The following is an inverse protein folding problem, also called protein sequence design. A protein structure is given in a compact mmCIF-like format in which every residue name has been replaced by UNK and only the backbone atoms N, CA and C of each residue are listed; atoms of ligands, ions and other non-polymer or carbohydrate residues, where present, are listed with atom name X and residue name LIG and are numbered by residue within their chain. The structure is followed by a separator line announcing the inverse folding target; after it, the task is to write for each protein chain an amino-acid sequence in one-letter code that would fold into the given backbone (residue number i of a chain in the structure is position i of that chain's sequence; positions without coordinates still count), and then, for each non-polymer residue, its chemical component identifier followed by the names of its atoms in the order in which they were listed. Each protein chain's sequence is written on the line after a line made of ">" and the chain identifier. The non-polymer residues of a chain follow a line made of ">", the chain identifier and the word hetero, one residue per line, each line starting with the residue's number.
data_IF_639750590388
#
_entry.id   IF_639750590388
#
_cell.length_a   1.000
_cell.length_b   1.000
_cell.length_c   1.000
_cell.angle_alpha   90.00
_cell.angle_beta   90.00
_cell.angle_gamma   90.00
#
_symmetry.space_group_name_H-M   'P 1'
#
loop_
_entity.id
_entity.type
_entity.pdbx_description
1 polymer ?
#
# COMPACT_ATOMS: atom_id res chain seq x y z
N UNK A 1 -19.33 -9.25 42.66
CA UNK A 1 -20.59 -8.37 41.70
C UNK A 1 -20.54 -6.92 41.55
N UNK A 2 -19.36 -6.32 40.82
CA UNK A 2 -19.43 -5.31 40.72
C UNK A 2 -19.65 -4.90 38.88
N UNK A 3 -21.07 -4.11 38.70
CA UNK A 3 -21.02 -3.44 37.09
C UNK A 3 -19.94 -2.85 36.90
N UNK A 4 -19.76 -3.11 35.20
CA UNK A 4 -19.01 -2.10 34.83
C UNK A 4 -19.66 -1.54 33.55
N UNK A 5 -19.84 -0.64 34.30
CA UNK A 5 -20.65 0.85 33.20
C UNK A 5 -19.91 0.87 32.18
N UNK A 6 -19.86 0.43 30.87
CA UNK A 6 -19.56 1.06 29.69
C UNK A 6 -19.95 1.87 29.00
N UNK A 7 -19.36 2.89 29.52
CA UNK A 7 -19.83 4.51 28.69
C UNK A 7 -19.55 4.20 26.77
N UNK A 8 -19.99 4.19 26.14
CA UNK A 8 -19.81 4.40 25.34
C UNK A 8 -19.77 5.71 24.55
N UNK A 9 -18.75 5.93 24.73
CA UNK A 9 -18.60 7.43 23.97
C UNK A 9 -18.68 7.73 22.48
N UNK A 10 -20.13 7.81 21.92
CA UNK A 10 -20.55 7.95 20.27
C UNK A 10 -19.77 9.19 20.12
N UNK A 11 -18.60 8.89 19.31
CA UNK A 11 -18.11 9.80 18.79
C UNK A 11 -18.50 9.84 17.49
N UNK A 12 -19.52 11.19 17.12
CA UNK A 12 -20.04 11.13 15.54
C UNK A 12 -18.80 11.54 14.84
N UNK A 13 -18.23 10.59 13.89
CA UNK A 13 -17.64 10.48 13.21
C UNK A 13 -17.71 11.75 12.22
N UNK A 14 -17.45 13.06 11.82
CA UNK A 14 -17.23 13.73 10.62
C UNK A 14 -16.99 12.68 9.77
N UNK A 15 -17.50 13.01 8.52
CA UNK A 15 -17.09 12.31 7.39
C UNK A 15 -15.73 12.79 6.78
N UNK A 16 -14.66 12.19 6.72
CA UNK A 16 -13.51 12.40 5.58
C UNK A 16 -14.30 12.79 4.60
N UNK A 17 -13.48 14.18 3.92
CA UNK A 17 -13.64 14.40 2.70
C UNK A 17 -13.90 13.34 1.28
N UNK A 18 -14.18 12.92 0.64
CA UNK A 18 -14.10 12.32 0.38
C UNK A 18 -12.56 13.15 -1.12
N UNK A 19 -11.48 11.97 -0.54
CA UNK A 19 -10.48 12.24 -1.60
C UNK A 19 -10.11 11.99 -2.94
N UNK A 20 -11.36 11.56 -3.74
CA UNK A 20 -11.63 11.68 -5.31
C UNK A 20 -13.04 12.52 -5.90
N UNK A 21 -13.43 13.83 -4.75
CA UNK A 21 -14.41 14.31 -5.18
C UNK A 21 -14.25 15.45 -6.44
N UNK A 22 -13.08 15.51 -7.04
CA UNK A 22 -13.03 16.59 -7.84
C UNK A 22 -12.51 15.83 -9.20
N UNK A 23 -11.80 14.60 -8.97
CA UNK A 23 -12.31 13.82 -9.64
C UNK A 23 -13.45 12.98 -10.55
N UNK A 24 -14.53 12.34 -9.88
CA UNK A 24 -15.72 12.46 -10.00
C UNK A 24 -16.74 13.46 -10.70
N UNK A 25 -16.32 14.74 -9.91
CA UNK A 25 -16.83 16.22 -10.74
C UNK A 25 -16.52 16.13 -12.41
N UNK A 26 -14.92 16.05 -12.05
CA UNK A 26 -14.29 16.05 -13.85
C UNK A 26 -15.39 14.92 -14.82
N UNK A 27 -15.41 13.52 -13.94
CA UNK A 27 -15.78 13.06 -14.82
C UNK A 27 -17.31 13.11 -15.63
N UNK A 28 -18.16 13.75 -14.40
CA UNK A 28 -19.42 14.09 -14.46
C UNK A 28 -19.43 15.31 -15.66
N UNK A 29 -18.45 16.00 -15.91
CA UNK A 29 -18.64 17.37 -16.18
C UNK A 29 -17.76 17.46 -17.78
N UNK A 30 -17.52 15.94 -18.13
CA UNK A 30 -17.05 16.03 -19.12
C UNK A 30 -17.06 15.48 -20.85
N UNK A 31 -17.61 16.65 -21.44
CA UNK A 31 -18.68 16.78 -22.59
C UNK A 31 -18.29 15.71 -23.80
N UNK A 32 -16.93 15.70 -24.23
CA UNK A 32 -16.45 14.41 -25.15
C UNK A 32 -15.62 13.25 -24.63
N UNK A 33 -15.91 12.43 -26.07
CA UNK A 33 -15.51 11.24 -25.14
C UNK A 33 -13.72 10.81 -24.78
N UNK A 34 -12.86 11.70 -25.38
CA UNK A 34 -11.89 11.67 -25.20
C UNK A 34 -11.74 12.48 -23.75
N UNK A 35 -12.34 13.64 -23.13
CA UNK A 35 -12.28 13.77 -22.08
C UNK A 35 -12.82 13.08 -21.05
N UNK A 36 -14.36 12.26 -21.54
CA UNK A 36 -14.65 11.25 -20.08
C UNK A 36 -13.61 10.08 -20.35
N UNK A 37 -12.80 9.48 -21.40
CA UNK A 37 -11.82 8.88 -20.81
C UNK A 37 -11.01 9.26 -19.93
N UNK A 38 -10.24 10.54 -20.20
CA UNK A 38 -9.26 11.36 -19.51
C UNK A 38 -9.78 11.23 -17.63
N UNK A 39 -11.03 11.42 -17.87
CA UNK A 39 -11.59 12.11 -16.42
C UNK A 39 -11.90 10.74 -16.04
N UNK A 40 -11.76 9.29 -16.74
CA UNK A 40 -12.55 7.98 -16.06
C UNK A 40 -10.81 7.47 -15.72
N UNK A 41 -9.88 7.51 -16.30
CA UNK A 41 -8.46 7.47 -16.31
C UNK A 41 -8.13 7.83 -14.60
N UNK A 42 -8.22 9.21 -14.48
CA UNK A 42 -7.58 10.17 -13.61
C UNK A 42 -8.80 9.76 -12.01
N UNK A 43 -10.05 9.49 -12.45
CA UNK A 43 -10.85 8.93 -11.44
C UNK A 43 -10.38 7.76 -11.17
N UNK A 44 -10.29 5.98 -12.15
CA UNK A 44 -9.58 4.96 -11.08
C UNK A 44 -8.20 5.22 -10.70
N UNK A 45 -7.22 5.83 -11.12
CA UNK A 45 -5.57 6.16 -10.11
C UNK A 45 -6.30 6.65 -8.93
N UNK A 46 -7.24 7.66 -8.88
CA UNK A 46 -7.39 8.50 -7.38
C UNK A 46 -8.06 7.41 -6.93
N UNK A 47 -8.65 6.57 -7.60
CA UNK A 47 -9.29 5.39 -6.45
C UNK A 47 -8.12 3.95 -5.85
N UNK A 48 -7.33 3.82 -7.04
CA UNK A 48 -6.61 2.84 -6.73
C UNK A 48 -5.05 3.35 -6.38
N UNK A 49 -4.85 4.69 -5.72
CA UNK A 49 -3.87 5.18 -5.62
C UNK A 49 -3.80 6.26 -4.30
N UNK A 50 -4.64 6.64 -4.41
CA UNK A 50 -4.92 7.86 -3.06
C UNK A 50 -6.03 6.65 -2.05
N UNK A 51 -7.08 6.53 -2.86
CA UNK A 51 -8.16 6.58 -1.67
C UNK A 51 -8.20 4.97 -0.63
N UNK A 52 -7.40 4.38 -1.55
CA UNK A 52 -7.20 2.57 -1.35
C UNK A 52 -5.97 2.89 -0.64
N UNK A 53 -5.23 4.01 0.20
CA UNK A 53 -3.46 3.97 0.57
C UNK A 53 -3.30 3.80 1.97
N UNK A 54 -4.58 4.32 2.67
CA UNK A 54 -4.74 4.17 3.99
C UNK A 54 -5.31 2.59 4.30
N UNK A 55 -6.21 2.30 3.54
CA UNK A 55 -7.32 0.67 4.05
C UNK A 55 -5.53 -0.17 3.16
N UNK A 56 -4.70 0.02 2.57
CA UNK A 56 -3.63 -1.22 2.14
C UNK A 56 -2.26 -0.76 3.34
N UNK A 57 -2.26 0.69 3.62
CA UNK A 57 -1.34 0.54 4.70
C UNK A 57 -1.75 -0.01 5.81
N UNK A 58 -2.76 -0.08 6.09
CA UNK A 58 -3.72 -1.19 7.19
C UNK A 58 -3.27 -2.34 7.55
N UNK A 59 -3.72 -2.67 5.98
CA UNK A 59 -3.63 -4.28 5.46
C UNK A 59 -1.83 -4.84 5.84
N UNK A 60 -0.89 -3.84 5.42
CA UNK A 60 0.48 -3.99 5.40
C UNK A 60 0.90 -4.30 6.83
N UNK A 61 0.31 -3.59 7.60
CA UNK A 61 0.08 -3.63 9.24
C UNK A 61 -0.24 -4.84 9.95
N UNK A 62 -1.06 -5.61 8.90
CA UNK A 62 -2.11 -6.95 9.65
C UNK A 62 -3.41 -6.44 9.99
N UNK A 63 -3.80 -5.44 9.67
CA UNK A 63 -5.56 -4.74 10.46
C UNK A 63 -6.34 -4.91 9.18
N UNK A 64 -7.17 -5.91 9.25
CA UNK A 64 -8.27 -5.73 8.37
C UNK A 64 -9.55 -5.12 8.37
N UNK A 65 -9.26 -4.57 9.41
CA UNK A 65 -11.03 -3.49 9.56
C UNK A 65 -11.37 -3.20 8.87
N UNK A 66 -10.71 -2.32 7.57
CA UNK A 66 -10.97 -1.80 6.29
C UNK A 66 -11.07 -2.63 5.21
N UNK A 67 -10.93 -4.01 5.26
CA UNK A 67 -11.21 -5.10 3.94
C UNK A 67 -12.37 -4.41 3.44
N UNK A 68 -13.64 -4.63 4.24
CA UNK A 68 -14.63 -4.30 3.06
C UNK A 68 -14.49 -2.83 2.45
N UNK A 69 -14.92 -1.76 2.64
CA UNK A 69 -14.24 -0.46 2.36
C UNK A 69 -13.44 -0.29 0.97
N UNK A 70 -12.20 -1.24 1.58
CA UNK A 70 -11.15 -0.88 0.04
C UNK A 70 -11.24 -2.09 -0.60
N UNK A 71 -11.66 -2.89 -0.40
CA UNK A 71 -12.73 -4.20 -1.42
C UNK A 71 -13.55 -3.02 -2.45
N UNK A 72 -14.86 -2.73 -2.02
CA UNK A 72 -15.49 -1.75 -2.30
C UNK A 72 -15.01 -0.58 -3.60
N UNK A 73 -14.31 0.37 -2.99
CA UNK A 73 -13.03 0.79 -3.79
C UNK A 73 -12.33 0.62 -5.35
N UNK A 74 -12.00 -0.56 -4.50
CA UNK A 74 -11.09 -1.48 -6.27
C UNK A 74 -12.04 -2.20 -6.91
N UNK A 75 -12.94 -2.46 -6.82
CA UNK A 75 -14.01 -3.20 -7.64
C UNK A 75 -14.75 -1.93 -8.27
N UNK A 76 -15.28 -0.79 -7.90
CA UNK A 76 -15.55 0.76 -9.00
C UNK A 76 -14.48 1.03 -9.69
N UNK A 77 -13.22 0.73 -9.27
CA UNK A 77 -11.76 1.58 -10.13
C UNK A 77 -11.83 0.08 -10.95
N UNK A 78 -12.06 -1.00 -11.13
CA UNK A 78 -12.15 -2.19 -11.64
C UNK A 78 -12.82 -2.39 -12.91
N UNK A 79 -14.39 -1.50 -11.98
CA UNK A 79 -15.35 -1.40 -13.26
C UNK A 79 -14.92 0.20 -14.22
N UNK A 80 -14.53 1.13 -13.83
CA UNK A 80 -14.08 2.35 -14.70
C UNK A 80 -12.23 2.33 -15.62
N UNK A 81 -11.85 0.95 -15.42
CA UNK A 81 -11.00 0.37 -16.22
C UNK A 81 -11.65 -0.51 -17.48
N UNK A 82 -12.48 -1.39 -17.42
CA UNK A 82 -13.36 -2.27 -18.02
C UNK A 82 -13.62 -1.82 -19.04
N UNK A 83 -14.66 -0.29 -18.75
CA UNK A 83 -15.25 0.53 -19.72
C UNK A 83 -14.75 1.22 -20.74
N UNK A 84 -13.16 1.64 -20.46
CA UNK A 84 -12.54 2.20 -21.25
C UNK A 84 -12.09 1.17 -22.80
N UNK A 85 -12.00 0.13 -22.40
CA UNK A 85 -11.09 -1.01 -23.05
C UNK A 85 -12.09 -1.16 -24.97
N UNK A 86 -13.62 -0.39 -24.32
CA UNK A 86 -14.46 -0.20 -25.56
C UNK A 86 -14.16 0.82 -26.47
N UNK A 87 -13.51 0.86 -27.70
CA UNK A 87 -13.96 1.73 -28.60
C UNK A 87 -13.00 3.61 -28.25
N UNK A 88 -11.93 3.40 -29.39
CA UNK A 88 -11.54 4.32 -30.27
C UNK A 88 -11.24 4.01 -31.38
N UNK A 89 -11.22 3.43 -32.38
CA UNK A 89 -10.45 3.50 -34.03
C UNK A 89 -10.24 4.47 -34.31
N UNK A 90 -8.53 5.48 -33.34
CA UNK A 90 -8.18 6.10 -34.43
C UNK A 90 -6.73 5.31 -34.48
N UNK A 91 -5.87 6.74 -35.92
CA UNK A 91 -4.35 6.41 -35.75
C UNK A 91 -3.73 6.51 -34.29
N UNK A 92 -3.02 5.78 -34.22
CA UNK A 92 -2.17 5.95 -32.89
C UNK A 92 -1.33 7.08 -32.40
N UNK A 93 -2.14 7.79 -31.64
CA UNK A 93 -1.44 9.06 -31.55
C UNK A 93 -0.54 9.26 -30.08
N UNK A 94 0.62 9.92 -29.78
CA UNK A 94 1.61 9.63 -28.80
C UNK A 94 0.48 9.54 -27.44
N UNK A 95 -0.27 9.99 -27.31
CA UNK A 95 -1.25 10.06 -26.68
C UNK A 95 -1.98 9.20 -25.64
N UNK A 96 -2.44 8.72 -26.98
CA UNK A 96 -3.09 7.04 -26.81
C UNK A 96 -2.66 6.47 -26.18
N UNK A 97 -0.93 5.62 -26.66
CA UNK A 97 -0.29 5.38 -26.24
C UNK A 97 0.30 5.40 -24.83
N UNK A 98 0.42 6.54 -24.43
CA UNK A 98 0.87 7.16 -22.79
C UNK A 98 -0.55 6.72 -22.16
N UNK A 99 -1.54 7.51 -22.90
CA UNK A 99 -2.72 6.30 -22.12
C UNK A 99 -3.00 4.87 -21.65
N UNK A 100 -2.71 4.50 -22.56
CA UNK A 100 -2.61 2.65 -22.61
C UNK A 100 -1.38 2.05 -21.71
N UNK A 101 -0.42 2.41 -21.56
CA UNK A 101 0.36 2.31 -20.69
C UNK A 101 0.13 3.11 -18.93
N UNK A 102 -0.37 3.46 -18.75
CA UNK A 102 -1.14 4.21 -17.25
C UNK A 102 -2.47 3.02 -17.06
N UNK A 103 -2.93 2.86 -18.24
CA UNK A 103 -4.16 1.87 -18.09
C UNK A 103 -3.79 0.46 -17.62
N UNK A 104 -2.14 0.20 -18.21
CA UNK A 104 -2.10 -1.02 -18.15
C UNK A 104 -1.28 -1.09 -16.32
N UNK A 105 -0.86 0.01 -16.00
CA UNK A 105 0.28 0.30 -15.15
C UNK A 105 -1.10 -0.05 -13.64
N UNK A 106 -2.31 0.62 -14.03
CA UNK A 106 -3.21 0.72 -13.37
C UNK A 106 -4.05 -0.51 -12.54
N UNK A 107 -4.33 -1.24 -13.96
CA UNK A 107 -4.64 -2.95 -13.33
C UNK A 107 -3.72 -3.77 -13.01
N UNK A 108 -2.47 -3.73 -13.41
CA UNK A 108 -1.60 -4.57 -12.43
C UNK A 108 -1.46 -4.60 -11.56
N UNK A 109 -1.16 -3.08 -10.59
CA UNK A 109 -1.84 -2.72 -8.83
C UNK A 109 -2.88 -3.33 -8.79
N UNK A 110 -4.09 -2.91 -9.32
CA UNK A 110 -5.42 -3.36 -9.02
C UNK A 110 -5.82 -4.67 -8.83
N UNK A 111 -4.98 -5.43 -9.70
CA UNK A 111 -5.38 -6.84 -9.73
C UNK A 111 -4.28 -7.62 -8.10
N UNK A 112 -3.21 -6.82 -8.14
CA UNK A 112 -2.45 -7.03 -6.73
C UNK A 112 -3.18 -6.63 -5.64
N UNK A 113 -3.83 -5.72 -5.58
CA UNK A 113 -4.58 -5.19 -4.32
C UNK A 113 -5.91 -6.35 -3.93
N UNK A 114 -6.64 -6.28 -5.76
CA UNK A 114 -7.61 -7.02 -5.21
C UNK A 114 -7.47 -8.58 -4.54
N UNK A 115 -6.18 -9.09 -5.20
CA UNK A 115 -5.75 -10.21 -4.96
C UNK A 115 -5.49 -10.48 -3.76
N UNK A 116 -4.79 -9.56 -2.48
CA UNK A 116 -4.68 -8.93 -1.62
C UNK A 116 -5.55 -9.45 -0.21
N UNK A 117 -6.57 -8.49 -1.29
CA UNK A 117 -7.40 -7.75 -0.04
C UNK A 117 -8.59 -9.16 0.13
N UNK A 118 -8.62 -10.08 -1.25
CA UNK A 118 -9.20 -11.17 -1.04
C UNK A 118 -8.69 -12.63 -0.29
N UNK A 119 -7.42 -12.59 0.28
CA UNK A 119 -6.33 -13.61 0.36
C UNK A 119 -7.27 -14.34 1.78
N UNK A 120 -7.65 -15.41 1.26
CA UNK A 120 -7.83 -16.08 2.94
C UNK A 120 -6.93 -17.77 3.05
N UNK A 121 -5.95 -17.67 2.42
CA UNK A 121 -5.17 -18.76 2.23
C UNK A 121 -5.33 -20.03 1.78
N UNK A 122 -6.70 -19.56 0.80
CA UNK A 122 -6.87 -21.27 0.02
C UNK A 122 -6.01 -21.37 -0.98
N UNK A 123 -6.03 -22.43 -2.06
CA UNK A 123 -5.24 -22.74 -2.73
C UNK A 123 -5.68 -21.48 -4.45
N UNK A 124 -6.33 -21.32 -4.75
CA UNK A 124 -7.33 -20.72 -5.12
C UNK A 124 -6.65 -19.22 -5.29
N UNK A 125 -7.27 -18.57 -3.87
CA UNK A 125 -6.28 -17.28 -3.65
C UNK A 125 -4.94 -17.24 -3.60
N UNK A 126 -3.74 -18.49 -3.30
CA UNK A 126 -2.68 -18.28 -3.64
C UNK A 126 -2.21 -18.04 -5.16
N UNK A 127 -2.92 -18.74 -5.78
CA UNK A 127 -2.53 -18.86 -7.47
C UNK A 127 -3.14 -17.33 -8.02
N UNK A 128 -4.42 -17.15 -7.12
CA UNK A 128 -4.80 -14.90 -7.71
C UNK A 128 -3.91 -14.19 -7.45
N UNK A 129 -3.27 -14.63 -6.31
CA UNK A 129 -1.80 -13.87 -5.51
C UNK A 129 -0.60 -13.58 -6.79
N UNK A 130 -0.18 -14.77 -6.84
CA UNK A 130 0.74 -15.32 -8.17
C UNK A 130 0.56 -14.81 -9.46
N UNK A 131 -0.60 -14.77 -9.62
CA UNK A 131 -1.23 -14.59 -10.84
C UNK A 131 -0.74 -13.38 -11.25
N UNK A 132 -1.19 -12.18 -10.07
CA UNK A 132 -1.40 -10.70 -10.16
C UNK A 132 -0.24 -10.15 -10.05
N UNK A 133 0.77 -10.95 -9.27
CA UNK A 133 2.35 -10.86 -9.14
C UNK A 133 3.39 -11.16 -10.55
N UNK A 134 2.73 -11.61 -11.84
CA UNK A 134 3.73 -11.86 -12.76
C UNK A 134 3.37 -10.73 -14.02
N UNK A 135 1.94 -10.00 -13.60
CA UNK A 135 1.56 -8.90 -14.43
C UNK A 135 2.57 -7.57 -13.84
N UNK A 136 2.47 -7.52 -12.85
CA UNK A 136 3.15 -6.45 -11.96
C UNK A 136 4.64 -6.49 -12.26
N UNK A 137 5.29 -7.75 -12.47
CA UNK A 137 6.73 -7.89 -12.48
C UNK A 137 7.17 -7.07 -13.59
N UNK A 138 6.35 -6.54 -14.64
CA UNK A 138 6.89 -6.07 -15.99
C UNK A 138 7.11 -4.59 -15.28
N UNK A 139 6.67 -3.97 -14.20
CA UNK A 139 7.08 -2.62 -13.76
C UNK A 139 8.46 -2.55 -12.61
N UNK A 140 8.87 -3.88 -12.44
CA UNK A 140 10.01 -4.24 -11.05
C UNK A 140 11.34 -3.41 -11.85
N UNK A 141 10.86 -2.91 -13.22
CA UNK A 141 12.77 -2.33 -14.45
C UNK A 141 11.72 -1.18 -14.84
N UNK A 142 11.27 -0.57 -14.37
CA UNK A 142 10.31 1.01 -14.95
C UNK A 142 11.59 1.66 -14.61
N UNK A 143 11.45 2.54 -14.87
CA UNK A 143 12.19 4.03 -15.02
C UNK A 143 12.10 4.89 -14.32
N UNK A 144 10.68 4.62 -13.70
CA UNK A 144 10.82 5.45 -12.27
C UNK A 144 11.06 4.31 -10.83
N UNK A 145 11.83 4.97 -10.50
CA UNK A 145 11.96 3.99 -9.20
C UNK A 145 11.05 4.35 -7.98
N UNK A 146 10.02 4.68 -7.79
CA UNK A 146 9.08 5.13 -7.08
C UNK A 146 8.21 3.90 -7.49
N UNK A 147 8.01 4.04 -8.88
CA UNK A 147 7.39 2.75 -9.40
C UNK A 147 7.63 1.35 -9.13
N UNK A 148 9.00 1.21 -9.50
CA UNK A 148 9.74 -0.06 -8.89
C UNK A 148 9.51 -0.51 -7.51
N UNK A 149 9.66 0.77 -6.71
CA UNK A 149 9.43 0.28 -5.20
C UNK A 149 7.88 0.02 -4.74
N UNK A 150 6.73 0.53 -5.18
CA UNK A 150 6.15 0.10 -5.02
C UNK A 150 5.20 -1.74 -5.35
N UNK A 151 5.76 -1.42 -7.08
CA UNK A 151 5.60 -3.01 -7.51
C UNK A 151 6.64 -4.05 -6.72
N UNK A 152 7.72 -3.29 -6.02
CA UNK A 152 8.34 -4.70 -5.15
C UNK A 152 7.81 -4.65 -3.90
N UNK A 153 7.49 -3.68 -2.97
CA UNK A 153 6.72 -3.47 -2.02
C UNK A 153 5.10 -4.88 -2.20
N UNK A 154 4.57 -4.69 -3.33
CA UNK A 154 3.25 -5.28 -3.24
C UNK A 154 3.43 -6.60 -4.21
N UNK A 155 4.31 -6.49 -4.75
CA UNK A 155 5.00 -8.50 -5.33
C UNK A 155 4.99 -8.90 -3.26
N UNK A 156 6.22 -8.57 -2.79
CA UNK A 156 6.68 -8.85 -1.37
C UNK A 156 5.45 -8.87 -0.63
N UNK A 157 4.49 -8.49 -0.49
CA UNK A 157 3.28 -8.54 0.44
C UNK A 157 2.02 -9.99 -0.31
N UNK A 158 2.15 -9.50 -1.45
CA UNK A 158 1.64 -11.08 -2.43
C UNK A 158 2.01 -11.98 -1.84
N UNK A 159 3.34 -12.73 -2.49
CA UNK A 159 3.92 -13.24 -1.87
C UNK A 159 4.15 -13.47 -0.64
N UNK A 160 4.35 -13.15 0.80
CA UNK A 160 4.04 -13.56 1.99
C UNK A 160 2.60 -13.94 2.39
N UNK A 161 1.97 -13.54 1.81
CA UNK A 161 0.42 -14.01 2.06
C UNK A 161 0.10 -14.89 1.18
N UNK A 162 0.83 -16.09 0.44
CA UNK A 162 0.97 -17.03 -0.41
C UNK A 162 1.46 -17.86 0.52
N UNK A 163 1.97 -17.42 1.43
CA UNK A 163 3.23 -18.32 2.38
C UNK A 163 4.35 -18.66 1.79
N UNK A 164 4.75 -17.82 0.45
CA UNK A 164 6.30 -17.83 -0.01
C UNK A 164 7.30 -16.55 0.65
N UNK A 165 7.09 -16.81 1.95
CA UNK A 165 8.23 -16.23 2.61
C UNK A 165 9.40 -15.88 2.15
N UNK A 166 9.95 -17.27 1.61
CA UNK A 166 11.09 -16.78 0.86
C UNK A 166 11.17 -16.32 -0.15
N UNK A 167 10.50 -16.45 -1.08
CA UNK A 167 10.49 -15.41 -2.17
C UNK A 167 9.75 -13.82 -1.71
N UNK A 168 9.36 -13.59 -0.42
CA UNK A 168 9.48 -12.20 -0.05
C UNK A 168 10.75 -12.25 0.23
N UNK A 169 11.50 -13.08 1.18
CA UNK A 169 12.93 -12.08 1.65
C UNK A 169 14.44 -12.72 0.24
N UNK A 170 14.02 -13.12 -0.93
CA UNK A 170 14.55 -12.71 -1.98
C UNK A 170 14.71 -11.25 -2.67
N UNK A 171 13.27 -11.10 -2.61
CA UNK A 171 13.15 -9.89 -3.11
C UNK A 171 13.62 -8.80 -2.74
N UNK A 172 13.74 -8.66 -1.18
CA UNK A 172 13.80 -6.95 0.13
C UNK A 172 14.58 -7.08 -0.39
N UNK A 173 15.97 -7.21 -1.00
CA UNK A 173 17.53 -7.39 -0.54
C UNK A 173 17.70 -5.89 -1.17
N UNK A 174 18.84 -5.28 -0.76
CA UNK A 174 19.48 -5.05 1.45
C UNK A 174 18.30 -4.60 1.69
N UNK A 175 18.50 -5.00 3.44
CA UNK A 175 17.55 -4.41 4.09
C UNK A 175 18.17 -2.85 4.64
N UNK A 176 19.08 -2.95 4.83
CA UNK A 176 19.72 -2.02 5.78
C UNK A 176 20.30 -0.67 4.31
N UNK A 177 19.98 -1.21 3.38
CA UNK A 177 20.97 -0.16 2.43
C UNK A 177 20.20 1.37 2.35
N UNK A 178 20.79 2.50 1.48
CA UNK A 178 20.34 3.46 1.61
C UNK A 178 18.90 3.90 1.31
N UNK A 179 18.28 4.15 1.93
CA UNK A 179 16.55 4.66 1.53
C UNK A 179 16.74 5.37 0.36
N UNK A 180 15.58 5.32 -0.56
CA UNK A 180 15.39 6.43 -1.73
C UNK A 180 14.44 7.37 -1.09
N UNK A 181 14.01 7.51 0.17
CA UNK A 181 13.51 8.35 1.20
C UNK A 181 11.80 8.21 1.12
N UNK A 182 11.20 7.45 0.05
CA UNK A 182 9.72 6.89 -0.62
C UNK A 182 9.43 5.92 1.40
N UNK A 183 7.96 6.03 1.14
CA UNK A 183 7.55 5.60 2.05
C UNK A 183 7.01 4.08 1.75
N UNK A 184 7.33 3.85 0.70
CA UNK A 184 6.92 2.28 -0.21
C UNK A 184 8.35 1.11 0.71
N UNK A 185 9.36 2.13 0.04
CA UNK A 185 10.78 1.88 0.33
C UNK A 185 10.71 0.97 2.25
N UNK A 186 10.59 2.11 2.71
CA UNK A 186 9.83 2.14 4.56
C UNK A 186 8.91 0.63 4.66
N UNK A 187 7.89 0.41 4.15
CA UNK A 187 6.72 -0.70 4.08
C UNK A 187 7.86 -1.81 3.63
N UNK A 188 8.40 -1.83 2.67
CA UNK A 188 9.08 -2.80 2.29
C UNK A 188 10.19 -3.31 3.11
N UNK A 189 10.77 -2.80 3.79
CA UNK A 189 11.59 -3.43 5.21
C UNK A 189 10.42 -3.89 6.43
N UNK A 190 9.86 -3.25 6.44
CA UNK A 190 8.75 -3.75 7.51
C UNK A 190 8.08 -5.32 7.04
N UNK A 191 7.81 -5.22 5.78
CA UNK A 191 7.40 -6.74 5.01
C UNK A 191 8.27 -7.80 5.17
N UNK A 192 9.62 -7.15 5.06
CA UNK A 192 10.63 -8.09 5.48
C UNK A 192 10.46 -8.28 7.08
N UNK A 193 10.16 -7.47 7.60
CA UNK A 193 10.70 -7.98 9.13
C UNK A 193 9.15 -9.13 9.17
N UNK A 194 8.07 -8.70 8.51
CA UNK A 194 7.01 -10.13 8.84
C UNK A 194 7.35 -11.51 8.05
N UNK A 195 8.03 -10.99 6.99
CA UNK A 195 8.28 -12.80 6.16
C UNK A 195 9.97 -13.28 7.05
N UNK A 196 10.26 -12.35 7.85
CA UNK A 196 11.34 -13.41 8.57
C UNK A 196 10.62 -13.58 9.70
N UNK A 197 9.29 -13.93 10.42
CA UNK A 197 8.20 -13.79 11.58
C UNK A 197 7.39 -15.20 10.62
N UNK A 198 7.19 -15.11 9.85
CA UNK A 198 6.28 -16.33 9.02
C UNK A 198 7.54 -17.42 8.51
N UNK A 199 8.44 -17.16 8.51
CA UNK A 199 10.20 -18.48 8.20
C UNK A 199 10.80 -18.57 9.75
N UNK A 200 9.13 -18.26 11.14
CA UNK A 200 9.96 -18.29 12.17
C UNK A 200 11.40 -17.88 12.66
N UNK A 201 11.86 -16.94 12.03
CA UNK A 201 13.26 -16.28 12.26
C UNK A 201 12.92 -15.11 13.27
N UNK A 202 11.66 -15.16 13.87
CA UNK A 202 11.41 -14.08 15.24
C UNK A 202 12.26 -13.17 15.57
N UNK A 203 13.59 -13.59 16.24
CA UNK A 203 14.50 -12.69 16.89
C UNK A 203 14.87 -11.98 15.79
N UNK A 204 15.36 -12.46 14.50
CA UNK A 204 15.88 -11.63 13.40
C UNK A 204 14.97 -10.70 12.79
N UNK A 205 13.65 -10.86 13.07
CA UNK A 205 12.57 -9.80 12.87
C UNK A 205 12.58 -9.05 13.47
N UNK A 206 12.58 -8.82 14.49
CA UNK A 206 12.86 -8.05 16.39
C UNK A 206 14.08 -7.01 15.79
N UNK A 207 15.33 -7.83 15.52
CA UNK A 207 16.43 -7.32 15.72
C UNK A 207 16.53 -6.14 14.19
N UNK A 208 15.92 -6.76 13.18
CA UNK A 208 16.05 -5.95 11.89
C UNK A 208 14.86 -4.86 12.30
N UNK A 209 13.53 -4.99 12.86
CA UNK A 209 13.38 -3.64 13.14
C UNK A 209 13.42 -2.98 14.04
N UNK A 210 14.39 -3.28 15.30
CA UNK A 210 14.51 -2.28 15.91
C UNK A 210 15.94 -1.92 15.10
N UNK A 211 16.91 -2.47 14.22
CA UNK A 211 17.86 -1.70 13.33
C UNK A 211 17.15 -0.48 12.28
N UNK A 212 15.96 -1.18 11.67
CA UNK A 212 15.13 0.25 10.64
C UNK A 212 14.72 1.88 11.75
N UNK A 213 14.15 1.76 13.19
CA UNK A 213 13.65 2.47 13.90
C UNK A 213 15.02 3.08 14.31
N UNK A 214 16.12 2.53 14.76
CA UNK A 214 17.67 3.89 14.54
C UNK A 214 17.92 4.01 13.73
N UNK A 215 17.46 3.78 12.13
CA UNK A 215 18.03 4.00 10.96
C UNK A 215 16.80 5.34 10.44
N UNK A 216 15.96 5.78 11.12
CA UNK A 216 14.49 6.57 10.21
C UNK A 216 15.17 7.92 9.89
N UNK A 217 16.08 8.48 11.29
CA UNK A 217 16.46 9.72 10.80
C UNK A 217 17.45 10.25 9.78
N UNK A 218 18.51 9.14 10.04
CA UNK A 218 19.28 9.12 8.55
C UNK A 218 18.66 8.98 7.18
N UNK A 219 17.45 7.70 6.80
CA UNK A 219 16.87 7.57 5.74
C UNK A 219 15.88 8.62 5.49
N UNK A 220 15.27 9.31 6.54
CA UNK A 220 14.09 10.20 6.01
C UNK A 220 14.94 11.81 6.67
N UNK A 221 16.02 11.70 6.10
CA UNK A 221 16.31 13.00 6.46
C UNK A 221 16.00 14.34 5.52
N UNK A 222 15.20 13.93 4.79
CA UNK A 222 14.96 15.05 3.78
C UNK A 222 13.34 15.34 4.03
N UNK A 223 12.34 14.42 5.04
CA UNK A 223 11.08 14.44 5.96
C UNK A 223 10.97 15.21 6.55
N UNK A 224 9.88 15.71 6.79
CA UNK A 224 9.05 16.63 8.06
C UNK A 224 9.23 15.64 9.19
N UNK A 225 9.58 16.23 9.98
CA UNK A 225 9.90 16.06 11.69
C UNK A 225 8.41 14.90 11.87
N UNK A 226 7.48 15.37 11.93
CA UNK A 226 6.08 14.61 11.89
C UNK A 226 6.03 13.32 11.12
N UNK A 227 6.46 13.47 9.94
CA UNK A 227 6.88 11.89 9.20
C UNK A 227 7.67 10.56 9.98
N UNK A 228 8.79 11.73 10.12
CA UNK A 228 9.81 10.52 10.86
C UNK A 228 9.30 9.86 12.33
N UNK A 229 8.10 11.07 13.03
CA UNK A 229 7.48 10.59 14.07
C UNK A 229 6.94 9.42 13.70
N UNK A 230 5.91 9.28 12.68
CA UNK A 230 4.90 8.07 12.14
C UNK A 230 5.75 6.76 11.77
N UNK A 231 6.61 7.32 11.03
CA UNK A 231 7.71 6.11 10.82
C UNK A 231 8.44 5.46 12.27
N UNK A 232 8.53 6.17 13.10
CA UNK A 232 9.32 5.89 14.46
C UNK A 232 8.19 4.89 15.09
N UNK A 233 6.77 5.37 15.22
CA UNK A 233 5.72 4.44 15.65
C UNK A 233 4.71 3.40 15.01
N UNK A 234 5.55 3.17 13.56
CA UNK A 234 5.09 2.31 12.95
C UNK A 234 5.85 0.87 12.69
N UNK A 235 7.39 1.37 13.00
CA UNK A 235 8.29 0.62 13.44
C UNK A 235 7.69 -0.29 14.67
N UNK A 236 7.55 0.91 15.72
CA UNK A 236 7.37 0.23 17.09
C UNK A 236 6.00 -0.55 16.85
N UNK A 237 5.26 -0.26 16.56
CA UNK A 237 3.63 -1.11 16.17
C UNK A 237 4.20 -2.29 15.66
N UNK A 238 5.05 -2.64 14.16
CA UNK A 238 5.68 -3.54 13.63
C UNK A 238 6.02 -4.67 15.15
N UNK A 239 6.69 -4.17 15.79
CA UNK A 239 7.63 -4.88 16.77
C UNK A 239 6.85 -5.25 17.87
N UNK A 240 5.81 -4.61 18.35
CA UNK A 240 4.34 -4.98 19.03
C UNK A 240 3.75 -6.20 18.08
N UNK A 241 3.47 -6.22 17.20
CA UNK A 241 2.79 -7.51 16.16
C UNK A 241 3.73 -8.46 16.29
N UNK A 242 5.11 -8.26 15.61
CA UNK A 242 6.03 -9.43 16.22
C UNK A 242 5.79 -10.00 17.26
N UNK A 243 5.93 -9.40 18.53
CA UNK A 243 6.45 -10.27 19.88
C UNK A 243 5.05 -11.11 20.28
N UNK A 244 3.78 -10.56 19.94
CA UNK A 244 2.32 -11.09 20.05
C UNK A 244 2.26 -12.83 18.99
N UNK A 245 2.82 -12.16 17.89
CA UNK A 245 3.03 -13.45 16.37
C UNK A 245 4.15 -14.55 17.71
N UNK A 246 5.18 -13.92 18.23
CA UNK A 246 6.17 -15.05 19.00
C UNK A 246 5.68 -15.56 19.72
N UNK A 247 4.86 -14.93 21.09
CA UNK A 247 4.25 -15.13 22.18
C UNK A 247 3.53 -16.65 21.71
N UNK A 248 2.74 -16.29 20.79
CA UNK A 248 1.46 -17.18 20.35
C UNK A 248 1.97 -18.51 19.94
N UNK A 249 3.29 -18.22 18.97
CA UNK A 249 4.29 -19.35 18.81
C UNK A 249 4.61 -19.99 19.57
N UNK A 250 5.34 -19.63 20.62
CA UNK A 250 6.01 -20.20 21.66
C UNK A 250 4.83 -20.52 22.81
N UNK A 251 3.86 -20.42 22.58
CA UNK A 251 2.52 -20.71 23.77
C UNK A 251 2.63 -22.47 22.75
N UNK A 252 2.20 -22.61 21.58
CA UNK A 252 2.42 -23.49 20.83
C UNK A 252 3.02 -24.56 21.07
N UNK A 253 3.92 -24.17 20.92
CA UNK A 253 5.31 -25.27 21.45
C UNK A 253 5.69 -25.35 22.80
N UNK A 254 4.76 -25.05 23.71
CA UNK A 254 4.99 -25.28 24.93
C UNK A 254 5.73 -24.71 26.20
N UNK A 255 6.02 -23.10 25.50
CA UNK A 255 7.38 -22.55 25.77
C UNK A 255 7.22 -21.48 27.16
N UNK A 256 5.87 -21.71 27.60
CA UNK A 256 4.56 -20.97 28.24
C UNK A 256 5.39 -19.41 28.90
N UNK A 257 6.38 -19.74 29.81
CA UNK A 257 7.39 -18.94 30.46
C UNK A 257 7.92 -17.70 29.62
N UNK A 258 8.43 -18.36 28.19
CA UNK A 258 8.93 -17.70 27.78
C UNK A 258 7.95 -17.02 26.55
N UNK A 259 7.02 -17.28 26.26
CA UNK A 259 5.68 -16.47 25.59
C UNK A 259 4.99 -15.56 26.82
N UNK A 260 4.70 -15.61 27.74
CA UNK A 260 4.76 -14.40 28.67
C UNK A 260 5.17 -13.56 28.98
N UNK A 261 6.61 -14.11 28.61
CA UNK A 261 7.64 -12.77 28.37
C UNK A 261 7.92 -11.59 26.96
N UNK A 262 7.60 -12.68 25.96
CA UNK A 262 7.28 -12.00 24.89
C UNK A 262 5.84 -11.04 24.54
N UNK A 263 5.22 -11.67 25.44
CA UNK A 263 3.69 -10.72 25.90
C UNK A 263 3.84 -9.36 26.17
N UNK A 264 4.81 -9.64 27.83
CA UNK A 264 5.29 -8.81 28.43
C UNK A 264 6.03 -7.48 27.92
N UNK A 265 7.14 -7.98 26.55
CA UNK A 265 7.08 -7.20 26.28
C UNK A 265 6.77 -6.06 25.09
N UNK A 266 5.31 -6.91 24.60
CA UNK A 266 4.68 -6.27 23.73
C UNK A 266 3.64 -5.58 24.09
N UNK A 267 3.18 -5.20 25.39
CA UNK A 267 2.49 -4.40 26.35
C UNK A 267 3.67 -3.49 26.89
N UNK A 268 4.56 -3.55 27.12
CA UNK A 268 5.70 -2.56 27.51
C UNK A 268 6.19 -1.74 26.37
N UNK A 269 5.99 -1.99 24.73
CA UNK A 269 6.50 -1.17 24.25
C UNK A 269 4.69 -0.71 23.58
N UNK A 270 4.07 -1.18 23.86
CA UNK A 270 2.15 -0.66 23.19
C UNK A 270 2.24 0.74 24.38
N UNK A 271 2.34 0.78 25.70
CA UNK A 271 2.63 1.87 26.72
C UNK A 271 3.54 2.86 25.90
N UNK A 272 4.34 2.51 25.41
CA UNK A 272 5.36 3.78 24.77
C UNK A 272 4.93 4.67 23.27
N UNK A 273 3.25 3.56 22.97
CA UNK A 273 3.02 4.69 21.35
C UNK A 273 2.01 5.52 22.26
N UNK A 274 1.33 5.65 23.23
CA UNK A 274 0.15 6.16 24.24
C UNK A 274 0.49 7.66 23.44
N UNK A 275 0.80 8.38 23.50
CA UNK A 275 0.42 9.36 22.00
C UNK A 275 -0.50 9.56 21.24
N UNK A 276 -1.78 9.80 21.68
CA UNK A 276 -2.97 10.25 20.12
C UNK A 276 -2.59 10.84 19.49
N UNK A 277 -1.77 11.61 19.07
CA UNK A 277 -1.50 12.41 18.34
C UNK A 277 -1.14 12.62 17.04
N UNK A 278 -0.42 11.28 16.78
CA UNK A 278 0.44 10.73 15.65
C UNK A 278 -0.18 9.51 15.06
N UNK A 279 -0.85 9.48 14.05
CA UNK A 279 -0.89 7.89 13.41
C UNK A 279 0.04 7.48 12.65
N UNK A 280 0.11 5.66 12.57
CA UNK A 280 1.34 5.77 11.96
C UNK A 280 1.37 5.85 10.67
N UNK A 281 3.18 5.68 10.17
CA UNK A 281 3.31 6.35 8.68
C UNK A 281 2.15 5.92 7.85
N UNK A 282 1.40 6.84 6.91
CA UNK A 282 1.07 6.41 5.99
C UNK A 282 1.57 6.12 4.84
N UNK A 283 0.92 5.03 3.72
CA UNK A 283 1.08 5.58 2.15
C UNK A 283 0.39 6.64 1.86
N UNK A 284 0.69 7.50 1.50
CA UNK A 284 0.38 8.89 0.83
C UNK A 284 -0.51 8.28 -0.77
N UNK A 285 0.29 7.69 -1.14
CA UNK A 285 0.17 7.01 -2.66
C UNK A 285 0.50 5.68 -2.63
N UNK A 286 -0.34 4.72 -2.91
CA UNK A 286 0.01 3.16 -2.95
C UNK A 286 0.80 2.54 -4.56
N UNK A 287 1.36 3.98 -5.19
CA UNK A 287 1.96 3.16 -6.26
C UNK A 287 3.18 4.47 -6.29
N UNK A 288 2.85 5.73 -7.20
CA UNK A 288 4.08 6.40 -7.05
C UNK A 288 2.75 7.69 -7.45
N UNK A 289 3.61 9.15 -7.23
CA UNK A 289 2.99 10.13 -8.50
C UNK A 289 3.22 9.86 -9.72
N UNK A 290 1.83 9.31 -10.87
CA UNK A 290 2.25 9.23 -12.15
C UNK A 290 1.77 10.87 -12.56
N UNK A 291 3.23 11.20 -13.64
CA UNK A 291 3.10 12.73 -14.10
C UNK A 291 1.91 12.99 -14.65
N UNK A 292 1.36 14.14 -14.57
CA UNK A 292 0.15 14.72 -15.30
C UNK A 292 0.17 13.76 -16.63
N UNK A 293 -0.77 13.63 -17.08
CA UNK A 293 -0.95 13.48 -18.87
C UNK A 293 -0.90 14.59 -19.54
N UNK A 294 0.03 15.51 -20.30
CA UNK A 294 0.03 16.38 -20.67
C UNK A 294 -1.07 16.78 -21.57
N UNK A 295 -2.31 17.36 -21.41
CA UNK A 295 -3.31 17.85 -22.29
C UNK A 295 -2.89 18.94 -23.25
N UNK A 296 -1.75 19.43 -23.27
CA UNK A 296 -1.13 20.88 -24.06
C UNK A 296 -1.31 20.11 -25.64
N UNK A 297 -1.89 19.30 -25.95
CA UNK A 297 -2.01 18.92 -27.70
C UNK A 297 -2.50 20.63 -28.41
N UNK A 298 -1.80 21.49 -28.80
CA UNK A 298 -1.25 21.86 -30.48
C UNK A 298 -3.11 23.09 -29.99
N UNK A 299 -3.48 24.19 -29.37
CA UNK A 299 -3.45 25.21 -29.17
C UNK A 299 -3.02 26.51 -30.08
N UNK A 300 -2.29 26.13 -31.29
CA UNK A 300 -1.35 26.94 -31.27
C UNK A 300 -0.43 27.11 -33.15
N UNK A 301 -0.81 25.95 -34.10
CA UNK A 301 -0.72 26.26 -35.03
C UNK A 301 -0.93 27.22 -35.86
N UNK A 302 -1.12 28.72 -35.62
CA UNK A 302 -1.70 29.80 -36.35
C UNK A 302 -0.75 30.15 -36.79
N UNK A 303 -1.35 29.64 -38.10
CA UNK A 303 -0.95 29.93 -39.46
C UNK A 303 -0.54 31.41 -39.71
N UNK A 304 0.60 31.31 -39.72
CA UNK A 304 1.52 32.53 -40.56
C UNK A 304 1.31 32.44 -42.03
N UNK A 305 0.33 32.94 -42.51
CA UNK A 305 0.19 33.41 -43.91
C UNK A 305 -0.72 34.49 -44.00
N UNK A 306 0.57 35.44 -44.59
CA UNK A 306 0.20 36.58 -45.15
C UNK A 306 0.51 37.97 -44.27
#
# INVERSE_FOLDING_TARGET
>A
MLLAIGLCCVRSAIAAPDVCDESRTRLAGAGTPEARRMATIALAECLINKAAAPGLTAELLGDRSHRSALKAGLDEAAGLLKSDAVAIPSAESETLASQKRRVELLRAFLQVFQAIVAADGSEASNDALMSACVELAIYTDNANDEIVSAAKLWQAAAYRRAGRSDRTLQMMRPALGRSNGVAADFYARIERCYALADAGQFVGALALAAKIDGRIDEWMIAAPQATRVSARRTATMTRVSLYRRWSAALAKDGFDARAAEAAKSATELETTITDDSHAGLALENAIAELPAIDTKGDDGAESSSK
#
